data_IF_404499597918
#
_entry.id   IF_404499597918
#
_cell.length_a   1.000
_cell.length_b   1.000
_cell.length_c   1.000
_cell.angle_alpha   90.00
_cell.angle_beta   90.00
_cell.angle_gamma   90.00
#
_symmetry.space_group_name_H-M   'P 1'
#
loop_
_entity.id
_entity.type
_entity.pdbx_description
1 polymer ?
#
# COMPACT_ATOMS: atom_id res chain seq x y z
N UNK A 1 -10.20 13.12 -19.05
CA UNK A 1 -9.96 12.28 -19.96
C UNK A 1 -10.16 10.82 -18.83
N UNK A 2 -10.55 9.47 -19.59
CA UNK A 2 -10.37 8.57 -19.08
C UNK A 2 -9.19 7.91 -18.86
N UNK A 3 -8.66 7.42 -17.78
CA UNK A 3 -7.34 6.79 -17.65
C UNK A 3 -6.73 5.67 -18.73
N UNK A 4 -7.17 5.55 -19.58
CA UNK A 4 -7.02 4.82 -20.76
C UNK A 4 -6.39 5.60 -22.26
N UNK A 5 -7.01 6.98 -22.00
CA UNK A 5 -6.62 7.68 -23.27
C UNK A 5 -5.13 8.31 -22.62
N UNK A 6 -4.92 8.63 -21.15
CA UNK A 6 -3.99 9.35 -21.13
C UNK A 6 -3.05 8.39 -21.10
N UNK A 7 -3.00 7.08 -20.98
CA UNK A 7 -1.79 5.65 -20.76
C UNK A 7 -1.42 5.68 -22.31
N UNK A 8 -2.78 5.73 -23.29
CA UNK A 8 -2.09 5.70 -24.97
C UNK A 8 -1.63 6.75 -25.55
N UNK A 9 -1.62 7.90 -24.94
CA UNK A 9 -1.05 9.51 -25.22
C UNK A 9 0.35 8.82 -24.84
N UNK A 10 0.84 8.40 -23.48
CA UNK A 10 1.76 8.54 -22.84
C UNK A 10 3.13 7.53 -23.75
N UNK A 11 1.96 6.38 -24.14
CA UNK A 11 2.67 5.51 -25.08
C UNK A 11 2.92 5.81 -26.55
N UNK A 12 2.13 6.69 -26.73
CA UNK A 12 2.44 6.96 -28.16
C UNK A 12 3.79 8.14 -28.30
N UNK A 13 3.59 9.01 -27.76
CA UNK A 13 4.66 9.71 -27.13
C UNK A 13 6.04 8.71 -27.17
N UNK A 14 6.11 8.20 -26.45
CA UNK A 14 7.03 7.60 -25.95
C UNK A 14 7.70 6.43 -27.35
N UNK A 15 6.97 6.12 -27.83
CA UNK A 15 7.27 5.60 -29.14
C UNK A 15 8.07 6.58 -30.14
N UNK A 16 7.24 7.68 -30.37
CA UNK A 16 7.61 9.43 -30.97
C UNK A 16 8.92 9.82 -30.45
N UNK A 17 9.48 9.48 -29.48
CA UNK A 17 10.62 9.93 -28.34
C UNK A 17 11.66 9.08 -28.91
N UNK A 18 11.55 7.58 -28.67
CA UNK A 18 12.64 6.44 -28.04
C UNK A 18 12.27 5.15 -29.11
N UNK A 19 11.70 5.83 -30.05
CA UNK A 19 11.47 4.66 -31.18
C UNK A 19 10.35 3.47 -31.00
N UNK A 20 10.76 2.36 -31.47
CA UNK A 20 9.89 1.49 -31.75
C UNK A 20 9.60 0.10 -30.56
N UNK A 21 11.07 0.00 -30.02
CA UNK A 21 11.52 -1.08 -29.10
C UNK A 21 11.87 -0.06 -27.68
N UNK A 22 10.38 -0.81 -26.82
CA UNK A 22 10.24 -0.49 -25.32
C UNK A 22 11.57 -0.98 -24.70
N UNK A 23 11.77 -2.32 -24.49
CA UNK A 23 12.95 -2.04 -24.06
C UNK A 23 14.28 -1.22 -24.30
N UNK A 24 13.97 -0.32 -25.12
CA UNK A 24 15.10 0.74 -25.02
C UNK A 24 15.11 1.78 -24.65
N UNK A 25 13.50 2.30 -24.12
CA UNK A 25 12.98 2.89 -23.35
C UNK A 25 13.27 3.39 -22.10
N UNK A 26 14.02 4.58 -21.50
CA UNK A 26 14.31 5.22 -20.24
C UNK A 26 13.44 4.73 -19.30
N UNK A 27 13.80 4.15 -18.13
CA UNK A 27 13.07 3.46 -16.91
C UNK A 27 11.93 4.31 -16.05
N UNK A 28 12.09 5.51 -16.17
CA UNK A 28 11.41 6.50 -15.70
C UNK A 28 9.70 6.42 -16.69
N UNK A 29 10.32 6.41 -17.88
CA UNK A 29 9.23 6.18 -19.07
C UNK A 29 8.10 5.01 -18.88
N UNK A 30 9.01 3.75 -18.72
CA UNK A 30 8.68 2.19 -18.39
C UNK A 30 8.15 2.26 -16.95
N UNK A 31 8.34 3.53 -16.31
CA UNK A 31 7.55 3.36 -14.78
C UNK A 31 6.67 3.86 -14.62
N UNK A 32 6.08 5.18 -15.54
CA UNK A 32 5.34 6.08 -15.62
C UNK A 32 4.16 5.56 -16.40
N UNK A 33 4.37 4.42 -17.45
CA UNK A 33 3.48 3.88 -18.15
C UNK A 33 3.20 2.39 -17.70
N UNK A 34 3.83 1.77 -16.97
CA UNK A 34 3.61 1.02 -15.57
C UNK A 34 2.51 1.67 -14.40
N UNK A 35 2.67 3.17 -14.20
CA UNK A 35 2.04 3.38 -13.02
C UNK A 35 0.29 3.93 -13.88
N UNK A 36 0.37 4.11 -14.88
CA UNK A 36 -0.40 4.53 -15.77
C UNK A 36 -1.94 3.10 -16.08
N UNK A 37 -1.09 2.26 -15.59
CA UNK A 37 -2.42 1.10 -15.84
C UNK A 37 -3.48 1.38 -14.69
N UNK A 38 -4.93 1.24 -15.32
CA UNK A 38 -6.23 1.37 -14.58
C UNK A 38 -5.88 0.70 -13.19
N UNK A 39 -5.47 -0.47 -12.61
CA UNK A 39 -5.36 -0.93 -11.50
C UNK A 39 -4.58 -0.27 -10.47
N UNK A 40 -4.15 0.86 -11.15
CA UNK A 40 -3.35 1.66 -10.19
C UNK A 40 -4.49 3.19 -9.68
N UNK A 41 -5.93 2.95 -10.49
CA UNK A 41 -6.66 4.63 -9.99
C UNK A 41 -8.11 4.28 -10.36
N UNK A 42 -8.49 3.39 -10.40
CA UNK A 42 -10.31 3.22 -10.01
C UNK A 42 -10.32 3.55 -8.65
N UNK A 43 -11.21 4.08 -8.57
CA UNK A 43 -12.32 4.44 -7.28
C UNK A 43 -11.88 3.33 -6.49
N UNK A 44 -12.14 2.34 -6.83
CA UNK A 44 -12.16 0.98 -6.15
C UNK A 44 -10.72 0.52 -5.69
N UNK A 45 -9.50 0.77 -6.44
CA UNK A 45 -8.28 0.27 -6.04
C UNK A 45 -7.53 1.00 -5.23
N UNK A 46 -8.28 2.52 -5.21
CA UNK A 46 -7.73 3.74 -4.35
C UNK A 46 -8.17 3.20 -2.57
N UNK A 47 -9.03 2.50 -3.01
CA UNK A 47 -10.05 2.18 -1.61
C UNK A 47 -8.92 0.91 -0.91
N UNK A 48 -8.70 -0.34 -1.86
CA UNK A 48 -8.36 -1.33 -1.62
C UNK A 48 -6.70 -1.04 -1.34
N UNK A 49 -5.86 0.04 -1.55
CA UNK A 49 -4.70 0.06 -1.42
C UNK A 49 -4.67 1.34 0.19
N UNK A 50 -5.99 2.24 0.49
CA UNK A 50 -5.89 2.97 1.53
C UNK A 50 -6.18 1.50 2.80
N UNK A 51 -6.75 0.76 2.80
CA UNK A 51 -7.08 -0.82 3.77
C UNK A 51 -5.72 -1.38 3.60
N UNK A 52 -5.12 -1.23 2.81
CA UNK A 52 -3.54 -2.47 2.48
C UNK A 52 -2.42 -1.60 3.72
N UNK A 53 -2.46 0.29 3.48
CA UNK A 53 -1.65 0.53 4.00
C UNK A 53 -2.19 1.08 5.80
N UNK A 54 -3.52 1.13 5.91
CA UNK A 54 -4.07 1.47 6.85
C UNK A 54 -3.72 -0.32 8.16
N UNK A 55 -3.32 -1.11 7.03
CA UNK A 55 -2.85 -2.42 7.59
C UNK A 55 -3.75 -3.33 7.68
N UNK A 56 -5.07 -3.39 6.88
CA UNK A 56 -6.29 -4.62 6.90
C UNK A 56 -5.11 -5.98 6.46
N UNK A 57 -6.09 -7.24 6.70
CA UNK A 57 -5.50 -8.36 6.17
C UNK A 57 -6.28 -8.59 5.09
N UNK A 58 -5.55 -9.38 4.15
CA UNK A 58 -6.50 -9.54 2.37
C UNK A 58 -7.38 -10.31 2.96
N UNK A 59 -7.70 -10.84 3.68
CA UNK A 59 -8.57 -11.82 4.07
C UNK A 59 -9.95 -10.73 4.33
N UNK A 60 -9.85 -10.22 5.26
CA UNK A 60 -10.97 -9.08 5.95
C UNK A 60 -11.00 -8.23 4.46
N UNK A 61 -10.16 -7.50 3.29
CA UNK A 61 -10.28 -6.90 2.71
C UNK A 61 -10.89 -7.41 1.31
N UNK A 62 -10.93 -9.16 1.44
CA UNK A 62 -10.91 -9.42 0.14
C UNK A 62 -12.67 -9.83 0.58
N UNK A 63 -12.98 -9.98 1.55
CA UNK A 63 -14.48 -9.94 2.44
C UNK A 63 -15.32 -8.93 2.20
N UNK A 64 -14.97 -7.67 2.74
CA UNK A 64 -15.19 -6.23 3.12
C UNK A 64 -16.01 -5.88 0.85
N UNK A 65 -14.45 -6.12 0.18
CA UNK A 65 -14.39 -5.29 -1.23
C UNK A 65 -15.22 -6.62 -1.96
N UNK A 66 -15.71 -7.76 -1.47
CA UNK A 66 -16.05 -8.81 -2.70
C UNK A 66 -15.07 -9.17 -4.06
N UNK A 67 -13.44 -9.08 -3.14
CA UNK A 67 -12.49 -9.17 -4.20
C UNK A 67 -11.88 -10.35 -3.86
N UNK A 68 -11.10 -11.35 -4.54
CA UNK A 68 -10.17 -12.62 -4.44
C UNK A 68 -8.84 -12.22 -2.84
N UNK A 69 -8.91 -13.07 -2.30
CA UNK A 69 -7.69 -12.83 -1.71
C UNK A 69 -6.47 -12.83 -2.40
N UNK A 70 -5.86 -13.28 -3.36
CA UNK A 70 -4.91 -13.41 -4.29
C UNK A 70 -5.24 -12.25 -5.39
N UNK A 71 -5.74 -11.81 -5.69
CA UNK A 71 -6.15 -10.24 -6.17
C UNK A 71 -5.26 -9.20 -4.95
N UNK A 72 -5.83 -9.31 -3.97
CA UNK A 72 -5.48 -8.28 -2.75
C UNK A 72 -4.04 -8.54 -2.21
N UNK A 73 -3.33 -9.43 -2.51
CA UNK A 73 -2.29 -9.88 -2.39
C UNK A 73 -1.17 -9.70 -3.55
N UNK A 74 -1.81 -9.72 -4.95
CA UNK A 74 -0.83 -9.31 -5.65
C UNK A 74 -0.84 -7.76 -5.91
N UNK A 75 -1.63 -7.53 -5.12
CA UNK A 75 -1.85 -5.54 -5.06
C UNK A 75 -1.44 -5.05 -4.15
N UNK A 76 -1.00 -5.59 -3.14
CA UNK A 76 0.12 -5.89 -2.02
C UNK A 76 1.67 -5.81 -1.99
N UNK A 77 1.69 -6.98 -3.51
CA UNK A 77 3.04 -7.62 -3.92
C UNK A 77 3.77 -6.32 -4.70
N UNK A 78 2.68 -5.97 -5.47
CA UNK A 78 3.16 -4.69 -6.56
C UNK A 78 3.70 -3.81 -5.64
N UNK A 79 2.49 -2.86 -4.73
CA UNK A 79 3.11 -2.00 -3.89
C UNK A 79 4.18 -2.23 -3.34
N UNK A 80 4.80 -3.41 -2.28
CA UNK A 80 5.97 -3.36 -1.97
C UNK A 80 7.06 -3.18 -3.23
N UNK A 81 7.06 -3.74 -4.07
CA UNK A 81 8.17 -3.39 -5.43
C UNK A 81 8.50 -2.05 -5.75
N UNK A 82 7.25 -1.40 -5.58
CA UNK A 82 7.23 0.00 -6.04
C UNK A 82 7.43 1.03 -5.17
N UNK A 83 7.66 0.32 -3.75
CA UNK A 83 8.02 1.46 -2.57
C UNK A 83 6.69 2.22 -2.28
N UNK A 84 5.56 1.78 -2.54
CA UNK A 84 4.18 2.78 -2.19
C UNK A 84 3.75 2.21 -0.80
N UNK A 85 4.52 0.96 -0.07
CA UNK A 85 3.57 0.31 0.69
C UNK A 85 4.31 0.95 2.06
N UNK A 86 3.98 2.28 2.31
CA UNK A 86 4.12 2.91 3.26
C UNK A 86 3.20 3.09 4.20
N UNK A 87 2.79 2.28 5.21
CA UNK A 87 2.14 1.87 5.98
C UNK A 87 1.47 3.35 7.02
N UNK A 88 0.25 3.78 7.55
CA UNK A 88 -0.20 4.68 7.82
C UNK A 88 -0.84 4.31 8.83
N UNK A 89 -1.49 5.19 9.68
CA UNK A 89 -2.20 5.07 10.79
C UNK A 89 -3.23 6.03 11.57
N UNK A 90 -4.63 6.22 11.70
CA UNK A 90 -4.91 7.51 12.15
C UNK A 90 -5.14 7.57 13.65
N UNK A 91 -4.48 8.77 13.97
CA UNK A 91 -4.85 9.31 15.77
C UNK A 91 -5.50 7.74 16.15
N UNK A 92 -6.77 7.57 15.92
CA UNK A 92 -7.65 6.05 16.88
C UNK A 92 -6.99 5.00 16.77
N UNK A 93 -6.70 4.79 15.67
CA UNK A 93 -5.48 3.32 15.16
C UNK A 93 -4.14 3.62 16.15
N UNK A 94 -3.64 4.44 16.44
CA UNK A 94 -2.31 4.65 17.05
C UNK A 94 -2.90 4.43 18.23
N UNK A 95 -3.90 5.26 18.84
CA UNK A 95 -4.27 5.20 20.32
C UNK A 95 -4.29 3.56 20.75
N UNK A 96 -5.49 3.17 19.93
CA UNK A 96 -5.91 1.45 20.16
C UNK A 96 -4.72 1.08 20.34
N UNK A 97 -3.55 1.23 19.35
CA UNK A 97 -2.43 0.37 19.53
C UNK A 97 -1.87 0.81 20.58
N UNK A 98 -1.64 1.86 21.03
CA UNK A 98 -1.10 2.30 22.82
C UNK A 98 -1.82 1.45 23.72
N UNK A 99 -2.94 1.22 23.49
CA UNK A 99 -3.53 0.73 24.24
C UNK A 99 -3.45 -0.69 24.71
N UNK A 100 -3.21 -1.45 23.67
CA UNK A 100 -3.47 -2.88 23.19
C UNK A 100 -2.12 -3.09 23.63
N UNK A 101 -0.75 -2.39 23.44
CA UNK A 101 0.36 -2.96 23.82
C UNK A 101 0.80 -2.89 25.48
N UNK A 102 -0.65 -1.65 25.77
CA UNK A 102 -0.06 -1.30 27.05
C UNK A 102 -0.25 -2.34 28.02
N UNK A 103 -1.65 -2.70 27.91
CA UNK A 103 -2.66 -3.81 28.46
C UNK A 103 -2.26 -5.61 27.72
N UNK A 104 -1.44 -5.76 27.51
CA UNK A 104 -1.18 -7.13 27.00
C UNK A 104 0.20 -7.77 27.82
N UNK A 105 -0.17 -8.51 28.42
CA UNK A 105 0.80 -9.43 29.28
C UNK A 105 2.44 -9.21 28.78
N UNK A 106 2.33 -9.85 27.20
CA UNK A 106 3.46 -10.06 26.66
C UNK A 106 3.53 -9.25 25.10
N UNK A 107 3.10 -7.84 25.26
CA UNK A 107 2.83 -7.43 23.26
C UNK A 107 3.91 -7.53 22.64
N UNK A 108 3.84 -8.74 21.67
CA UNK A 108 4.46 -9.13 20.30
C UNK A 108 3.82 -8.74 19.04
N UNK A 109 4.11 -8.41 18.01
CA UNK A 109 3.74 -7.79 16.76
C UNK A 109 2.47 -8.50 16.32
N UNK A 110 2.97 -10.13 17.01
CA UNK A 110 1.64 -10.53 15.86
C UNK A 110 0.28 -10.74 17.07
N UNK A 111 0.59 -10.84 18.03
CA UNK A 111 -0.22 -11.49 19.21
C UNK A 111 -1.73 -9.67 18.93
N UNK A 112 -0.29 -8.90 19.01
CA UNK A 112 -0.87 -7.09 18.68
C UNK A 112 -2.02 -7.00 17.76
N UNK A 113 -1.47 -7.39 16.52
CA UNK A 113 -2.17 -7.47 14.98
C UNK A 113 -2.95 -8.22 15.16
N UNK A 114 -3.12 -9.84 15.99
CA UNK A 114 -4.57 -10.59 15.36
C UNK A 114 -5.43 -10.05 16.65
N UNK A 115 -5.00 -9.10 17.92
CA UNK A 115 -5.88 -8.09 18.43
C UNK A 115 -6.84 -7.31 17.56
N UNK A 116 -6.05 -6.13 16.83
CA UNK A 116 -6.76 -5.27 16.25
C UNK A 116 -7.34 -5.79 14.69
N UNK A 117 -7.02 -6.84 14.07
CA UNK A 117 -7.12 -7.55 12.97
C UNK A 117 -6.41 -6.51 11.97
N UNK A 118 -5.21 -6.77 12.28
CA UNK A 118 -3.93 -5.70 11.54
C UNK A 118 -3.25 -6.97 10.47
N UNK A 119 -2.28 -6.28 9.98
CA UNK A 119 -1.12 -6.93 9.32
C UNK A 119 -0.02 -7.21 10.68
N UNK A 120 1.01 -8.03 11.16
CA UNK A 120 2.06 -7.70 11.68
C UNK A 120 2.89 -6.46 11.40
N UNK A 121 3.73 -6.52 10.37
CA UNK A 121 4.16 -5.77 9.63
C UNK A 121 3.67 -4.22 9.64
N UNK A 122 2.28 -3.91 9.26
CA UNK A 122 1.87 -2.07 10.17
C UNK A 122 2.35 -2.01 11.61
N UNK A 123 1.46 -3.27 12.53
CA UNK A 123 1.95 -3.28 13.88
C UNK A 123 3.37 -2.88 13.96
N UNK A 124 4.20 -3.36 13.15
CA UNK A 124 5.91 -3.41 13.23
C UNK A 124 6.28 -1.81 13.36
N UNK A 125 5.66 -1.51 11.90
CA UNK A 125 5.87 -0.25 11.33
C UNK A 125 5.53 1.01 12.51
N UNK A 126 4.21 0.96 13.09
CA UNK A 126 3.64 1.67 13.51
C UNK A 126 3.96 2.35 15.23
N UNK A 127 4.52 1.04 15.41
CA UNK A 127 5.47 0.51 17.01
C UNK A 127 6.73 1.53 17.50
N UNK A 128 7.21 1.33 15.81
CA UNK A 128 8.65 2.37 15.43
C UNK A 128 8.55 3.42 15.29
N UNK A 129 7.75 3.90 14.28
CA UNK A 129 7.21 5.58 14.69
C UNK A 129 6.85 6.21 15.86
N UNK A 130 6.14 5.16 16.37
CA UNK A 130 5.70 5.93 18.16
C UNK A 130 6.76 6.02 19.11
N UNK A 131 8.26 5.04 18.85
CA UNK A 131 9.01 4.94 19.89
C UNK A 131 9.91 5.95 19.35
N UNK A 132 9.72 6.44 17.58
CA UNK A 132 10.75 7.76 16.96
C UNK A 132 9.91 9.05 17.85
N UNK A 133 8.45 9.38 17.57
CA UNK A 133 8.11 10.25 18.17
C UNK A 133 8.01 10.74 19.64
N UNK A 134 8.45 9.63 20.50
CA UNK A 134 8.65 9.50 21.93
C UNK A 134 9.91 10.20 21.72
N UNK A 135 10.78 9.70 21.35
CA UNK A 135 12.72 9.86 21.28
C UNK A 135 12.41 11.24 20.71
N UNK A 136 12.12 12.21 20.02
CA UNK A 136 11.72 13.10 19.73
C UNK A 136 11.57 14.62 20.85
N UNK A 137 10.76 14.03 21.38
CA UNK A 137 10.12 14.74 22.33
C UNK A 137 11.02 14.93 23.87
N UNK A 138 12.52 14.39 23.90
CA UNK A 138 13.13 14.35 24.71
C UNK A 138 14.25 15.22 24.09
#
# INVERSE_FOLDING_TARGET
MSSNKKMAATIRAAYANYGDDPDNWPEDVKKEIRGQTEEQHTAENKILRHLILHGYTNKYIAQERSKTPQYIQQLRGRMRRRDELNYQATPDELTQLKYNVKHMNKPNNKGVASIMGRDKDWVRCMREKLREAANEIH
#
